data_IF_059225982816
#
_entry.id   IF_059225982816
#
_cell.length_a   1.000
_cell.length_b   1.000
_cell.length_c   1.000
_cell.angle_alpha   90.00
_cell.angle_beta   90.00
_cell.angle_gamma   90.00
#
_symmetry.space_group_name_H-M   'P 1'
#
loop_
_entity.id
_entity.type
_entity.pdbx_description
1 polymer ?
#
# COMPACT_ATOMS: atom_id res chain seq x y z
N UNK A 1 -19.17 -6.63 23.96
CA UNK A 1 -20.70 -6.64 23.62
C UNK A 1 -20.67 -7.41 22.22
N UNK A 2 -22.01 -8.25 22.28
CA UNK A 2 -22.04 -8.94 20.94
C UNK A 2 -23.34 -8.28 19.73
N UNK A 3 -22.71 -8.03 18.78
CA UNK A 3 -23.46 -7.23 17.79
C UNK A 3 -24.78 -7.68 17.23
N UNK A 4 -25.78 -7.51 17.41
CA UNK A 4 -26.77 -8.52 16.75
C UNK A 4 -27.33 -7.62 15.98
N UNK A 5 -26.37 -7.82 14.82
CA UNK A 5 -26.51 -6.70 13.20
C UNK A 5 -27.56 -8.09 12.51
N UNK A 6 -28.71 -7.93 11.83
CA UNK A 6 -29.51 -8.72 11.27
C UNK A 6 -28.54 -9.58 9.95
N UNK A 7 -28.43 -10.82 9.95
CA UNK A 7 -27.22 -11.64 9.06
C UNK A 7 -28.12 -11.35 7.61
N UNK A 8 -29.19 -10.98 7.48
CA UNK A 8 -30.19 -10.94 5.76
C UNK A 8 -29.37 -9.31 5.86
N UNK A 9 -28.87 -8.60 5.93
CA UNK A 9 -28.55 -7.31 5.42
C UNK A 9 -26.63 -7.07 5.07
N UNK A 10 -26.01 -8.34 5.98
CA UNK A 10 -24.45 -8.08 5.57
C UNK A 10 -23.90 -8.37 4.30
N UNK A 11 -24.98 -9.31 3.72
CA UNK A 11 -24.33 -9.96 2.25
C UNK A 11 -24.36 -9.12 1.29
N UNK A 12 -25.82 -8.32 1.12
CA UNK A 12 -25.33 -7.18 0.02
C UNK A 12 -24.66 -6.39 0.12
N UNK A 13 -24.68 -5.99 1.43
CA UNK A 13 -23.73 -4.63 1.68
C UNK A 13 -21.81 -5.44 1.18
N UNK A 14 -21.93 -6.19 1.50
CA UNK A 14 -20.68 -6.55 1.96
C UNK A 14 -20.06 -6.83 0.09
N UNK A 15 -21.14 -7.33 -1.16
CA UNK A 15 -20.96 -7.72 -2.37
C UNK A 15 -20.66 -6.61 -2.91
N UNK A 16 -21.75 -5.07 -2.22
CA UNK A 16 -21.76 -4.00 -2.97
C UNK A 16 -19.95 -3.50 -2.61
N UNK A 17 -19.92 -3.72 -1.60
CA UNK A 17 -17.97 -3.33 -1.15
C UNK A 17 -17.02 -3.90 -2.38
N UNK A 18 -17.67 -5.47 -2.21
CA UNK A 18 -16.00 -5.83 -2.97
C UNK A 18 -16.50 -5.22 -4.95
N UNK A 19 -17.74 -5.17 -5.11
CA UNK A 19 -17.77 -4.49 -6.70
C UNK A 19 -17.22 -3.36 -6.79
N UNK A 20 -17.92 -2.39 -5.50
CA UNK A 20 -17.03 -0.69 -5.89
C UNK A 20 -15.29 -0.98 -5.83
N UNK A 21 -14.67 -2.26 -5.10
CA UNK A 21 -13.21 -2.25 -4.84
C UNK A 21 -12.68 -2.59 -6.05
N UNK A 22 -13.00 -3.16 -6.74
CA UNK A 22 -13.16 -3.98 -8.21
C UNK A 22 -12.96 -2.63 -9.20
N UNK A 23 -14.06 -2.07 -9.31
CA UNK A 23 -14.24 -1.22 -10.26
C UNK A 23 -13.07 0.24 -9.93
N UNK A 24 -12.77 0.44 -8.43
CA UNK A 24 -11.48 1.49 -8.33
C UNK A 24 -10.35 0.42 -8.74
N UNK A 25 -9.98 -0.56 -8.34
CA UNK A 25 -8.73 -1.09 -8.54
C UNK A 25 -8.45 -1.14 -10.18
N UNK A 26 -9.61 -1.10 -10.80
CA UNK A 26 -9.42 -1.10 -12.46
C UNK A 26 -9.38 0.07 -12.84
N UNK A 27 -9.71 1.15 -11.77
CA UNK A 27 -9.67 2.75 -12.39
C UNK A 27 -8.41 3.28 -11.66
N UNK A 28 -7.95 2.80 -10.71
CA UNK A 28 -6.77 3.28 -10.02
C UNK A 28 -5.63 2.16 -11.83
N UNK A 29 -5.63 1.69 -11.99
CA UNK A 29 -4.63 0.95 -12.84
C UNK A 29 -4.75 1.47 -14.75
N UNK A 30 -6.18 1.87 -15.06
CA UNK A 30 -6.34 2.60 -16.42
C UNK A 30 -5.71 4.10 -15.77
N UNK A 31 -5.60 4.94 -15.05
CA UNK A 31 -5.31 6.09 -14.70
C UNK A 31 -3.61 6.01 -14.60
N UNK A 32 -3.05 5.27 -13.84
CA UNK A 32 -1.66 5.21 -14.00
C UNK A 32 -0.80 4.20 -15.28
N UNK A 33 -1.51 3.69 -15.99
CA UNK A 33 -1.06 3.86 -17.17
C UNK A 33 -1.29 4.74 -18.02
N UNK A 34 -2.11 5.17 -18.51
CA UNK A 34 -2.25 6.41 -19.05
C UNK A 34 -1.92 8.02 -18.44
N UNK A 35 -1.03 7.68 -17.33
CA UNK A 35 -0.42 8.94 -16.54
C UNK A 35 0.95 8.43 -17.13
N UNK A 36 1.32 7.26 -17.36
CA UNK A 36 2.57 6.62 -17.60
C UNK A 36 2.89 6.94 -19.19
N UNK A 37 2.29 6.96 -19.82
CA UNK A 37 2.09 7.34 -20.97
C UNK A 37 2.04 8.70 -21.30
N UNK A 38 1.69 9.21 -20.92
CA UNK A 38 1.37 10.99 -20.76
C UNK A 38 2.88 11.76 -20.29
N UNK A 39 3.39 10.62 -19.41
CA UNK A 39 5.14 11.19 -19.08
C UNK A 39 5.78 10.16 -19.96
N UNK A 40 5.75 9.76 -21.04
CA UNK A 40 6.62 9.32 -22.15
C UNK A 40 6.58 10.51 -22.73
N UNK A 41 5.31 10.71 -23.25
CA UNK A 41 5.01 11.82 -24.23
C UNK A 41 6.00 12.96 -24.16
N UNK A 42 5.66 13.54 -22.75
CA UNK A 42 6.50 14.80 -22.11
C UNK A 42 7.80 14.91 -21.62
N UNK A 43 8.38 13.93 -21.73
CA UNK A 43 10.02 13.70 -21.95
C UNK A 43 10.62 13.29 -23.59
N UNK A 44 9.53 12.92 -24.15
CA UNK A 44 10.28 12.73 -25.64
C UNK A 44 9.83 14.36 -26.07
N UNK A 45 8.71 14.92 -25.78
CA UNK A 45 8.93 16.34 -26.88
C UNK A 45 9.14 16.91 -25.86
N UNK A 46 9.74 17.42 -24.79
CA UNK A 46 11.33 18.10 -23.66
C UNK A 46 12.65 17.86 -24.10
N UNK A 47 12.68 16.83 -24.62
CA UNK A 47 14.22 15.96 -25.43
C UNK A 47 15.27 16.13 -24.45
N UNK A 48 14.38 15.76 -23.05
CA UNK A 48 15.65 16.10 -21.86
C UNK A 48 14.79 15.11 -20.57
N UNK A 49 15.61 13.74 -20.44
CA UNK A 49 15.73 13.20 -19.43
C UNK A 49 15.99 13.42 -18.35
N UNK A 50 14.90 13.89 -17.12
CA UNK A 50 15.31 14.14 -15.58
C UNK A 50 14.95 12.97 -14.64
N UNK A 51 16.13 13.22 -13.57
CA UNK A 51 15.77 11.77 -12.84
C UNK A 51 14.64 11.85 -12.13
N UNK A 52 14.16 12.96 -12.17
CA UNK A 52 12.57 13.35 -11.34
C UNK A 52 11.58 12.11 -12.26
N UNK A 53 11.68 12.25 -13.73
CA UNK A 53 10.90 12.01 -14.72
C UNK A 53 11.16 10.39 -14.78
N UNK A 54 12.07 9.41 -14.57
CA UNK A 54 12.51 8.27 -13.59
C UNK A 54 11.73 7.58 -12.72
N UNK A 55 12.26 8.78 -11.71
CA UNK A 55 11.57 8.30 -10.03
C UNK A 55 9.91 8.37 -10.46
N UNK A 56 9.46 9.48 -10.85
CA UNK A 56 7.63 9.35 -11.35
C UNK A 56 7.62 7.92 -12.07
N UNK A 57 7.92 7.93 -12.68
CA UNK A 57 7.75 6.43 -13.46
C UNK A 57 7.91 5.41 -12.65
N UNK A 58 8.96 5.30 -11.77
CA UNK A 58 9.22 4.38 -10.92
C UNK A 58 8.22 4.48 -10.05
N UNK A 59 7.31 4.99 -9.25
CA UNK A 59 6.23 5.47 -8.51
C UNK A 59 5.27 4.91 -9.31
N UNK A 60 4.70 5.05 -10.28
CA UNK A 60 3.71 4.52 -11.13
C UNK A 60 3.44 2.97 -10.71
N UNK A 61 5.05 2.24 -11.25
CA UNK A 61 5.20 1.25 -11.42
C UNK A 61 5.27 0.61 -10.11
N UNK A 62 5.68 1.11 -8.82
CA UNK A 62 5.09 0.52 -7.93
C UNK A 62 3.64 0.74 -7.43
N UNK A 63 2.94 1.61 -7.97
CA UNK A 63 1.38 1.31 -7.07
C UNK A 63 0.62 0.61 -8.28
N UNK A 64 1.32 0.02 -9.68
CA UNK A 64 0.95 -1.22 -10.49
C UNK A 64 1.10 -2.21 -9.40
N UNK A 65 2.20 -3.09 -8.96
CA UNK A 65 2.34 -3.92 -8.39
C UNK A 65 1.96 -3.94 -6.87
N UNK A 66 1.28 -3.00 -6.22
CA UNK A 66 0.44 -2.54 -4.71
C UNK A 66 -0.80 -3.46 -6.02
N UNK A 67 -1.27 -2.91 -6.67
CA UNK A 67 -2.58 -3.39 -7.17
C UNK A 67 -2.77 -4.53 -7.80
N UNK A 68 -1.36 -5.42 -8.19
CA UNK A 68 -1.21 -6.74 -8.68
C UNK A 68 -1.18 -7.11 -7.15
N UNK A 69 -0.81 -6.83 -6.47
CA UNK A 69 -0.76 -7.59 -5.11
C UNK A 69 -1.67 -7.33 -4.37
N UNK A 70 -2.67 -6.47 -4.10
CA UNK A 70 -4.21 -6.40 -3.56
C UNK A 70 -4.42 -7.37 -4.72
N UNK A 71 -4.99 -7.91 -5.68
CA UNK A 71 -5.69 -8.48 -6.54
C UNK A 71 -5.31 -9.80 -6.14
N UNK A 72 -4.29 -10.51 -5.82
CA UNK A 72 -4.22 -11.49 -5.66
C UNK A 72 -4.04 -12.26 -4.33
N UNK A 73 -4.09 -10.71 -3.40
CA UNK A 73 -4.62 -11.53 -1.62
C UNK A 73 -5.63 -11.03 -1.58
N UNK A 74 -6.63 -10.43 -2.22
CA UNK A 74 -7.89 -9.78 -1.55
C UNK A 74 -7.63 -9.07 -0.75
N UNK A 75 -6.54 -8.30 0.19
CA UNK A 75 -6.19 -7.62 1.21
C UNK A 75 -4.88 -7.43 1.11
N UNK A 76 -5.15 -5.61 1.37
CA UNK A 76 -3.07 -5.46 0.99
C UNK A 76 -3.26 -5.23 2.84
N UNK A 77 -2.10 -6.40 2.87
CA UNK A 77 -1.59 -5.82 4.44
C UNK A 77 -0.84 -4.73 4.66
N UNK A 78 -1.07 -4.02 6.06
CA UNK A 78 -1.03 -2.88 6.57
C UNK A 78 0.66 -2.60 6.38
N UNK A 79 1.67 -3.47 6.44
CA UNK A 79 3.14 -3.31 5.67
C UNK A 79 3.19 -2.81 4.85
N UNK A 80 2.60 -3.18 3.74
CA UNK A 80 3.28 -2.92 2.20
C UNK A 80 3.38 -1.20 2.03
N UNK A 81 2.56 -0.70 2.31
CA UNK A 81 2.69 0.88 2.38
C UNK A 81 3.63 1.58 3.66
N UNK A 82 4.08 1.19 4.32
CA UNK A 82 5.05 1.65 4.89
C UNK A 82 6.43 1.15 4.67
N UNK A 83 6.97 0.03 4.39
CA UNK A 83 7.97 -0.49 3.04
C UNK A 83 7.96 0.64 1.88
N UNK A 84 6.76 0.60 1.33
CA UNK A 84 6.78 1.67 -0.30
C UNK A 84 7.21 3.07 0.27
N UNK A 85 6.50 3.80 1.03
CA UNK A 85 7.12 4.85 2.01
C UNK A 85 8.47 4.98 2.16
N UNK A 86 9.03 3.80 2.80
CA UNK A 86 10.65 3.57 3.44
C UNK A 86 11.63 3.58 1.87
N UNK A 87 10.89 3.17 0.67
CA UNK A 87 11.64 3.07 -0.13
C UNK A 87 11.80 3.72 -1.21
N UNK A 88 10.57 4.34 -1.57
CA UNK A 88 10.18 5.95 -1.90
C UNK A 88 11.14 7.12 -1.74
N UNK A 89 10.81 6.95 -0.14
CA UNK A 89 12.25 8.32 0.27
C UNK A 89 13.75 8.03 -0.10
N UNK A 90 14.18 6.44 0.27
CA UNK A 90 15.59 5.86 -0.15
C UNK A 90 15.83 6.31 -1.50
N UNK A 91 15.44 5.79 -2.55
CA UNK A 91 15.11 6.45 -4.06
C UNK A 91 15.29 7.57 -4.14
N UNK A 92 14.72 8.79 -3.77
CA UNK A 92 14.36 10.11 -4.06
C UNK A 92 15.65 10.44 -3.49
N UNK A 93 16.43 10.16 -2.23
CA UNK A 93 17.99 10.38 -1.78
C UNK A 93 18.87 10.33 -2.81
N UNK A 94 18.85 8.79 -3.22
CA UNK A 94 20.06 8.48 -3.75
C UNK A 94 20.02 9.15 -5.44
N UNK A 95 18.88 9.50 -6.13
CA UNK A 95 18.73 9.59 -7.40
C UNK A 95 18.88 11.01 -7.08
N UNK A 96 18.57 12.02 -6.73
CA UNK A 96 18.58 13.40 -5.32
C UNK A 96 20.19 13.72 -4.87
N UNK A 97 20.85 12.89 -5.08
CA UNK A 97 22.27 13.22 -4.49
C UNK A 97 22.71 14.20 -4.97
N UNK A 98 22.58 14.87 -5.93
CA UNK A 98 23.42 15.93 -6.61
C UNK A 98 22.65 17.20 -6.38
N UNK A 99 21.62 17.29 -6.67
CA UNK A 99 20.58 18.67 -6.69
C UNK A 99 20.12 18.59 -5.46
N UNK A 100 20.15 17.83 -4.04
CA UNK A 100 19.53 18.39 -3.08
C UNK A 100 20.53 18.75 -1.71
N UNK A 101 20.45 19.57 -1.32
CA UNK A 101 20.56 20.11 0.42
C UNK A 101 21.11 18.78 1.20
N UNK A 102 22.06 19.02 1.73
CA UNK A 102 22.44 18.02 2.67
C UNK A 102 21.74 18.18 3.81
N UNK A 103 21.19 19.16 4.41
CA UNK A 103 20.35 19.25 5.70
C UNK A 103 18.93 18.75 4.68
N UNK A 104 18.89 18.81 3.70
CA UNK A 104 17.49 18.09 3.62
C UNK A 104 17.05 16.62 2.97
N UNK A 105 18.52 16.12 2.71
CA UNK A 105 19.32 14.21 2.57
C UNK A 105 18.86 14.17 4.56
N UNK A 106 19.29 14.54 5.44
CA UNK A 106 19.32 13.78 6.42
C UNK A 106 17.70 14.72 7.47
N UNK A 107 17.11 15.60 6.91
CA UNK A 107 15.72 15.18 7.35
C UNK A 107 14.73 13.99 6.39
N UNK A 108 15.63 13.60 5.78
CA UNK A 108 14.55 12.77 4.68
C UNK A 108 15.07 11.51 5.00
N UNK A 109 16.46 11.28 5.27
CA UNK A 109 17.06 10.17 6.11
C UNK A 109 16.06 9.74 7.92
N UNK A 110 16.25 10.86 7.93
CA UNK A 110 15.41 10.50 9.42
C UNK A 110 14.00 10.47 9.71
N UNK A 111 13.22 10.74 8.33
CA UNK A 111 11.78 10.28 8.42
C UNK A 111 12.10 8.91 7.88
N UNK A 112 13.05 8.70 7.23
CA UNK A 112 13.04 6.90 6.60
C UNK A 112 13.55 6.37 7.78
N UNK A 113 14.07 6.52 8.77
CA UNK A 113 14.34 6.13 10.09
C UNK A 113 12.88 6.02 11.12
N UNK A 114 12.16 7.25 10.74
CA UNK A 114 11.32 7.14 12.01
C UNK A 114 10.07 6.14 11.55
N UNK A 115 9.60 5.71 9.97
CA UNK A 115 8.95 5.00 9.55
C UNK A 115 9.31 3.35 9.69
N UNK A 116 10.78 3.07 9.57
CA UNK A 116 11.51 2.20 9.90
C UNK A 116 10.99 1.75 11.41
N UNK A 117 11.13 2.04 12.43
CA UNK A 117 10.92 2.48 13.86
C UNK A 117 9.94 2.12 14.41
N UNK A 118 8.64 2.90 13.63
CA UNK A 118 7.52 2.35 13.55
C UNK A 118 7.06 0.91 13.51
N UNK A 119 7.64 0.10 11.90
CA UNK A 119 7.47 -1.11 11.89
C UNK A 119 7.81 -1.83 12.92
N UNK A 120 9.17 -1.37 13.55
CA UNK A 120 9.60 -2.31 14.39
C UNK A 120 8.73 -2.32 15.15
N UNK A 121 8.25 -1.52 15.70
CA UNK A 121 7.13 -1.33 17.09
C UNK A 121 5.91 -2.34 17.13
N UNK A 122 5.40 -1.59 15.50
CA UNK A 122 4.11 -2.68 15.41
C UNK A 122 4.16 -4.19 15.46
N UNK A 123 5.51 -4.82 14.64
CA UNK A 123 6.00 -5.97 14.70
C UNK A 123 6.36 -6.44 15.58
N UNK A 124 6.89 -5.61 16.94
CA UNK A 124 6.99 -5.96 18.13
C UNK A 124 5.70 -6.37 18.80
N UNK A 125 5.03 -5.37 19.00
CA UNK A 125 3.57 -5.14 19.39
C UNK A 125 2.28 -6.62 19.55
N UNK A 126 2.70 -7.06 17.73
CA UNK A 126 1.86 -8.26 17.11
C UNK A 126 2.57 -9.21 17.82
N UNK A 127 3.93 -9.45 17.95
CA UNK A 127 4.34 -10.72 18.76
C UNK A 127 4.29 -10.86 20.07
N UNK A 128 4.29 -9.46 20.99
CA UNK A 128 3.86 -9.77 22.51
C UNK A 128 2.58 -9.76 22.70
N UNK A 129 1.68 -9.51 22.03
CA UNK A 129 0.16 -9.26 22.02
C UNK A 129 -0.24 -9.99 20.88
N UNK A 130 -0.45 -11.30 20.82
CA UNK A 130 -0.84 -12.57 19.65
C UNK A 130 -2.44 -12.07 20.05
N UNK A 131 -3.68 -11.55 19.77
CA UNK A 131 -5.02 -11.72 19.90
C UNK A 131 -5.59 -13.32 19.75
N UNK A 132 -5.44 -14.09 21.00
CA UNK A 132 -6.40 -15.17 21.20
C UNK A 132 -7.35 -15.07 20.21
N UNK A 133 -7.77 -16.04 18.99
CA UNK A 133 -8.48 -16.58 18.34
C UNK A 133 -9.75 -17.42 19.39
N UNK A 134 -10.90 -16.34 19.30
CA UNK A 134 -12.05 -16.87 19.96
C UNK A 134 -12.46 -17.60 19.25
N UNK A 135 -11.80 -19.30 19.99
CA UNK A 135 -12.62 -20.20 19.75
C UNK A 135 -13.64 -20.49 19.39
N UNK A 136 -14.84 -20.42 18.59
CA UNK A 136 -16.18 -20.54 18.67
C UNK A 136 -16.97 -22.00 19.62
N UNK A 137 -17.24 -21.87 20.43
CA UNK A 137 -17.78 -22.61 21.78
C UNK A 137 -18.87 -23.67 21.11
N UNK A 138 -18.94 -24.09 19.76
CA UNK A 138 -20.63 -25.00 18.99
C UNK A 138 -20.06 -25.88 18.12
N UNK A 139 -19.14 -26.66 18.30
CA UNK A 139 -19.59 -27.69 17.93
C UNK A 139 -18.54 -28.78 18.94
N UNK A 140 -19.84 -29.72 19.49
CA UNK A 140 -19.60 -30.92 20.81
C UNK A 140 -21.21 -30.73 20.91
N UNK A 141 -22.48 -31.08 20.29
CA UNK A 141 -23.47 -31.95 21.03
C UNK A 141 -24.41 -32.26 19.59
N UNK A 142 -24.11 -32.88 19.26
CA UNK A 142 -25.23 -33.71 18.31
C UNK A 142 -25.06 -35.25 17.81
N UNK A 143 -24.33 -35.98 18.77
CA UNK A 143 -23.96 -37.45 18.37
C UNK A 143 -24.09 -37.89 19.92
N UNK A 144 -25.46 -38.54 20.34
CA UNK A 144 -26.30 -39.66 21.10
C UNK A 144 -27.92 -39.63 20.98
#
# INVERSE_FOLDING_TARGET
MPSHLPKGFSRPFLKLFHILEAILLVAITLATLAAMINEFIHVYVNRQILLTDILLMFIYLEVLAMVQQFIANGKIPVRYPIYIAIMAIARYITLGMKELDGIYVVWLALAAFILAAATLVIRIGHHYWPYEEVTEPHKRQSED
#
